data_IF_426415587253
#
_entry.id   IF_426415587253
#
_cell.length_a   1.000
_cell.length_b   1.000
_cell.length_c   1.000
_cell.angle_alpha   90.00
_cell.angle_beta   90.00
_cell.angle_gamma   90.00
#
_symmetry.space_group_name_H-M   'P 1'
#
loop_
_entity.id
_entity.type
_entity.pdbx_description
1 polymer ?
#
# COMPACT_ATOMS: atom_id res chain seq x y z
N UNK A 1 19.60 -9.47 15.29
CA UNK A 1 18.92 -8.33 15.05
C UNK A 1 17.58 -7.95 14.41
N UNK A 2 16.28 -8.47 14.71
CA UNK A 2 15.09 -8.83 13.81
C UNK A 2 14.93 -7.12 12.85
N UNK A 3 15.41 -6.14 13.83
CA UNK A 3 15.18 -5.17 12.31
C UNK A 3 16.09 -4.95 11.68
N UNK A 4 16.69 -5.87 11.24
CA UNK A 4 17.42 -6.05 9.79
C UNK A 4 17.14 -6.61 8.57
N UNK A 5 16.34 -5.65 7.99
CA UNK A 5 15.82 -6.52 6.20
C UNK A 5 17.02 -7.00 5.85
N UNK A 6 16.74 -8.27 5.45
CA UNK A 6 17.39 -9.45 4.94
C UNK A 6 17.54 -9.13 3.29
N UNK A 7 17.31 -8.48 2.57
CA UNK A 7 16.90 -7.73 1.27
C UNK A 7 17.46 -6.99 0.33
N UNK A 8 17.50 -6.50 -0.57
CA UNK A 8 18.26 -5.91 -1.55
C UNK A 8 18.24 -4.08 -0.80
N UNK A 9 17.85 -4.15 0.62
CA UNK A 9 18.27 -3.25 1.32
C UNK A 9 19.72 -3.11 1.56
N UNK A 10 20.04 -4.47 1.65
CA UNK A 10 21.97 -4.45 2.28
C UNK A 10 22.24 -4.02 1.25
N UNK A 11 22.27 -4.15 0.11
CA UNK A 11 23.11 -3.31 -0.85
C UNK A 11 23.29 -1.89 -1.06
N UNK A 12 21.76 -1.45 -0.62
CA UNK A 12 21.97 0.02 -0.84
C UNK A 12 22.04 0.45 0.78
N UNK A 13 22.87 0.97 1.91
CA UNK A 13 22.82 1.73 3.44
C UNK A 13 21.46 1.45 3.40
N UNK A 14 20.86 0.75 4.65
CA UNK A 14 19.13 0.89 5.13
C UNK A 14 18.88 2.02 5.98
N UNK A 15 18.10 2.58 4.95
CA UNK A 15 17.51 4.05 4.99
C UNK A 15 16.55 4.64 5.67
N UNK A 16 16.14 5.46 7.14
CA UNK A 16 14.98 5.51 7.63
C UNK A 16 14.37 6.15 6.60
N UNK A 17 13.01 5.85 6.08
CA UNK A 17 12.10 6.64 5.16
C UNK A 17 11.37 7.27 5.77
N UNK A 18 11.17 7.44 7.06
CA UNK A 18 10.19 8.13 7.72
C UNK A 18 10.52 8.22 9.22
N UNK A 19 10.81 8.87 9.92
CA UNK A 19 11.02 9.01 11.37
C UNK A 19 9.81 9.64 12.21
N UNK A 20 8.84 9.48 12.89
CA UNK A 20 8.04 10.36 13.47
C UNK A 20 7.41 9.63 15.21
N UNK A 21 7.32 11.16 15.62
CA UNK A 21 7.12 10.83 17.18
C UNK A 21 5.78 11.70 17.27
N UNK A 22 4.33 11.20 18.17
CA UNK A 22 3.11 12.24 18.10
C UNK A 22 3.08 11.83 19.60
N UNK A 23 2.66 12.99 20.27
CA UNK A 23 2.16 12.37 21.57
C UNK A 23 1.18 13.13 21.72
N UNK A 24 0.06 12.96 22.36
CA UNK A 24 -1.47 13.12 22.49
C UNK A 24 -1.88 13.15 24.34
N UNK A 25 -2.10 14.29 24.51
CA UNK A 25 -2.39 14.40 25.85
C UNK A 25 -0.90 14.44 26.68
N UNK A 26 -1.03 13.99 27.91
CA UNK A 26 -0.16 13.96 28.59
C UNK A 26 0.05 11.99 29.40
N UNK A 27 0.82 11.09 28.70
CA UNK A 27 0.68 9.84 28.71
C UNK A 27 1.58 9.77 30.01
N UNK A 28 2.76 10.35 30.12
CA UNK A 28 3.60 10.06 31.12
C UNK A 28 3.24 10.53 32.70
N UNK A 29 2.05 11.28 32.87
CA UNK A 29 1.29 11.47 34.35
C UNK A 29 0.73 10.13 34.29
N UNK A 30 0.13 9.25 33.25
CA UNK A 30 -0.32 8.17 34.01
C UNK A 30 0.78 6.90 34.05
N UNK A 31 2.07 6.87 33.65
CA UNK A 31 3.06 5.99 33.22
C UNK A 31 3.30 6.09 34.78
N UNK A 32 3.80 7.56 35.33
CA UNK A 32 4.04 7.63 36.35
C UNK A 32 3.21 7.03 37.72
N UNK A 33 2.35 6.97 37.59
CA UNK A 33 1.17 7.20 38.55
C UNK A 33 0.83 5.31 38.58
N UNK A 34 0.93 4.66 37.57
CA UNK A 34 0.17 3.49 37.49
C UNK A 34 1.01 2.73 38.38
N UNK A 35 -0.01 1.86 38.81
CA UNK A 35 0.29 0.41 39.27
C UNK A 35 0.72 -0.85 38.78
N UNK A 36 0.11 -0.22 37.52
CA UNK A 36 -0.01 -1.72 36.37
C UNK A 36 0.23 -0.93 35.41
N UNK A 37 1.63 -1.61 34.83
CA UNK A 37 2.09 -1.48 32.91
C UNK A 37 1.75 -2.86 32.76
N UNK A 38 1.44 -2.72 31.59
CA UNK A 38 1.36 -4.27 30.61
C UNK A 38 2.59 -3.79 29.33
N UNK A 39 3.61 -4.77 29.22
CA UNK A 39 4.44 -4.22 27.65
C UNK A 39 4.32 -5.67 26.95
N UNK A 40 4.15 -5.40 25.72
CA UNK A 40 4.10 -6.62 24.84
C UNK A 40 5.08 -5.77 23.80
N UNK A 41 5.59 -6.72 23.00
CA UNK A 41 6.68 -7.05 21.99
C UNK A 41 5.59 -7.62 20.78
N UNK A 42 5.35 -7.31 19.48
CA UNK A 42 4.80 -7.84 18.94
C UNK A 42 5.40 -7.92 16.95
N UNK A 43 6.07 -9.08 16.86
CA UNK A 43 6.03 -9.26 15.42
C UNK A 43 5.05 -9.50 14.68
N UNK A 44 4.43 -8.94 13.12
CA UNK A 44 4.10 -8.73 12.38
C UNK A 44 4.77 -9.22 11.22
N UNK A 45 4.94 -10.62 10.47
CA UNK A 45 5.55 -11.41 9.52
C UNK A 45 5.08 -10.57 7.99
N UNK A 46 5.56 -10.49 7.68
CA UNK A 46 5.27 -10.01 5.86
C UNK A 46 4.67 -11.14 5.77
N UNK A 47 3.58 -11.26 4.66
CA UNK A 47 2.41 -12.04 4.37
C UNK A 47 1.66 -11.18 2.67
N UNK A 48 1.53 -12.27 1.78
CA UNK A 48 0.31 -12.05 0.95
C UNK A 48 -0.65 -11.84 1.37
N UNK A 49 -1.63 -10.44 1.03
CA UNK A 49 -2.69 -10.45 1.31
C UNK A 49 -3.62 -11.06 0.28
N UNK A 50 -3.58 -12.03 -0.76
CA UNK A 50 -3.88 -12.88 -1.45
C UNK A 50 -5.54 -13.12 -1.78
N UNK A 51 -6.01 -11.91 -2.32
CA UNK A 51 -7.66 -11.89 -2.30
C UNK A 51 -8.09 -12.76 -3.42
N UNK A 52 -9.13 -13.77 -3.00
CA UNK A 52 -9.87 -14.67 -4.48
C UNK A 52 -10.06 -14.23 -5.44
N UNK A 53 -10.21 -12.92 -5.60
CA UNK A 53 -10.14 -12.21 -7.31
C UNK A 53 -8.72 -11.34 -7.22
N UNK A 54 -8.15 -12.47 -8.79
CA UNK A 54 -6.68 -11.73 -9.07
C UNK A 54 -6.86 -10.36 -9.65
N UNK A 55 -5.90 -9.34 -10.26
CA UNK A 55 -5.92 -8.34 -11.16
C UNK A 55 -6.55 -8.72 -12.38
N UNK A 56 -7.49 -7.62 -12.50
CA UNK A 56 -7.60 -7.58 -14.10
C UNK A 56 -8.10 -5.90 -14.50
N UNK A 57 -7.23 -5.68 -15.79
CA UNK A 57 -7.55 -4.73 -16.60
C UNK A 57 -7.42 -4.63 -18.14
N UNK A 58 -8.57 -3.87 -18.00
CA UNK A 58 -9.21 -3.63 -19.52
C UNK A 58 -8.87 -2.54 -19.86
N UNK A 59 -7.88 -2.21 -21.17
CA UNK A 59 -7.45 -0.92 -21.15
C UNK A 59 -7.83 -0.84 -23.25
N UNK A 60 -8.24 0.59 -23.79
CA UNK A 60 -8.77 0.94 -24.74
C UNK A 60 -7.72 2.40 -25.00
N UNK A 61 -7.60 2.46 -26.12
CA UNK A 61 -7.05 3.91 -26.79
C UNK A 61 -7.72 3.89 -27.69
N UNK A 62 -8.64 5.11 -27.29
CA UNK A 62 -9.05 5.56 -29.27
C UNK A 62 -8.08 6.89 -29.60
N UNK A 63 -7.55 6.28 -30.79
CA UNK A 63 -6.82 7.48 -31.65
C UNK A 63 -7.43 8.38 -32.20
N UNK A 64 -8.84 8.82 -32.65
CA UNK A 64 -9.04 9.77 -33.10
C UNK A 64 -9.24 10.92 -32.03
N UNK A 65 -9.84 10.70 -30.63
CA UNK A 65 -9.54 11.41 -28.98
C UNK A 65 -8.39 11.23 -28.63
N UNK A 66 -7.44 10.45 -28.99
CA UNK A 66 -6.57 10.62 -27.84
C UNK A 66 -6.73 9.96 -26.17
N UNK A 67 -7.49 9.71 -26.26
CA UNK A 67 -8.07 9.21 -24.91
C UNK A 67 -7.96 7.78 -24.81
N UNK A 68 -7.71 7.34 -23.30
CA UNK A 68 -7.58 6.14 -22.96
C UNK A 68 -8.42 5.51 -21.65
N UNK A 69 -9.40 4.70 -21.61
CA UNK A 69 -10.48 4.29 -21.22
C UNK A 69 -9.80 2.77 -20.57
N UNK A 70 -9.73 3.16 -19.38
CA UNK A 70 -9.67 1.90 -18.46
C UNK A 70 -10.52 1.25 -17.46
N UNK A 71 -10.57 0.00 -17.40
CA UNK A 71 -11.81 -0.51 -16.44
C UNK A 71 -11.01 -2.04 -16.16
N UNK A 72 -11.09 -1.55 -14.67
CA UNK A 72 -10.20 -1.99 -13.76
C UNK A 72 -11.29 -2.70 -12.24
N UNK A 73 -10.35 -3.63 -11.55
CA UNK A 73 -10.79 -3.90 -10.07
C UNK A 73 -9.82 -3.01 -8.72
N UNK A 74 -9.34 -2.08 -9.67
CA UNK A 74 -8.64 -1.10 -8.66
C UNK A 74 -9.08 -0.93 -7.53
N UNK A 75 -8.37 -0.17 -6.56
CA UNK A 75 -8.90 0.02 -5.49
C UNK A 75 -8.08 1.97 -5.51
N UNK A 76 -9.06 2.91 -5.10
CA UNK A 76 -8.84 4.24 -4.80
C UNK A 76 -8.19 5.00 -6.38
N UNK A 77 -9.13 4.53 -7.38
CA UNK A 77 -9.16 5.06 -8.72
C UNK A 77 -8.96 6.93 -8.68
N UNK A 78 -9.41 7.47 -7.70
CA UNK A 78 -8.53 8.74 -7.89
C UNK A 78 -7.33 9.58 -7.18
N UNK A 79 -6.73 8.40 -6.33
CA UNK A 79 -5.50 7.96 -6.11
C UNK A 79 -4.32 8.10 -7.22
N UNK A 80 -4.87 7.17 -8.12
CA UNK A 80 -4.32 6.71 -9.17
C UNK A 80 -4.35 7.53 -10.48
N UNK A 81 -5.06 8.05 -10.86
CA UNK A 81 -5.49 8.72 -11.69
C UNK A 81 -4.48 10.01 -12.50
N UNK A 82 -4.07 10.52 -11.41
CA UNK A 82 -3.05 11.61 -11.77
C UNK A 82 -1.35 11.27 -12.17
N UNK A 83 -1.38 9.77 -11.07
CA UNK A 83 -0.23 9.48 -11.14
C UNK A 83 -0.03 8.46 -12.30
N UNK A 84 -1.09 8.04 -12.61
CA UNK A 84 -1.12 7.17 -14.03
C UNK A 84 -0.79 8.26 -15.05
N UNK A 85 -1.99 9.24 -15.55
CA UNK A 85 -1.83 10.62 -16.46
C UNK A 85 -0.53 10.79 -16.43
N UNK A 86 0.29 11.30 -15.76
CA UNK A 86 1.75 11.54 -15.55
C UNK A 86 2.68 10.73 -16.18
N UNK A 87 2.57 9.52 -15.65
CA UNK A 87 3.13 7.82 -16.11
C UNK A 87 2.73 7.71 -18.15
N UNK A 88 1.58 7.98 -17.88
CA UNK A 88 1.34 7.83 -19.49
C UNK A 88 1.60 8.99 -20.29
N UNK A 89 2.19 10.59 -19.81
CA UNK A 89 2.26 11.19 -19.92
C UNK A 89 0.91 12.01 -21.42
N UNK A 90 -0.42 12.32 -20.57
CA UNK A 90 -1.43 13.04 -21.45
C UNK A 90 -2.18 13.63 -20.21
N UNK A 91 -2.78 14.76 -20.83
CA UNK A 91 -3.31 14.68 -19.36
C UNK A 91 -4.47 14.49 -19.25
N UNK A 92 -5.25 14.92 -18.01
CA UNK A 92 -6.14 14.10 -17.11
C UNK A 92 -7.27 13.92 -17.93
N UNK A 93 -7.76 14.74 -18.62
CA UNK A 93 -9.25 14.66 -19.22
C UNK A 93 -8.80 13.55 -20.69
N UNK A 94 -7.36 12.72 -20.95
CA UNK A 94 -7.27 11.79 -21.80
C UNK A 94 -7.22 11.07 -21.45
N UNK A 95 -7.29 10.37 -19.86
CA UNK A 95 -7.35 9.20 -18.98
C UNK A 95 -8.70 9.02 -18.27
N UNK A 96 -9.64 7.83 -18.97
CA UNK A 96 -10.79 7.51 -17.80
C UNK A 96 -10.62 6.18 -17.11
N UNK A 97 -10.68 6.20 -15.83
CA UNK A 97 -10.08 4.86 -14.89
C UNK A 97 -11.84 4.69 -14.72
N UNK A 98 -12.21 3.33 -14.97
CA UNK A 98 -13.69 2.56 -14.30
C UNK A 98 -13.18 1.84 -13.67
N UNK A 99 -14.66 2.12 -12.58
CA UNK A 99 -14.10 0.46 -11.49
C UNK A 99 -15.33 -0.88 -11.86
N UNK A 100 -14.93 -1.69 -11.89
CA UNK A 100 -16.15 -2.80 -12.67
C UNK A 100 -17.23 -2.51 -10.54
N UNK A 101 -18.41 -2.86 -11.36
CA UNK A 101 -19.32 -2.85 -10.48
C UNK A 101 -19.30 -4.11 -8.89
N UNK A 102 -19.13 -5.03 -9.73
CA UNK A 102 -18.81 -6.23 -8.84
C UNK A 102 -16.97 -6.53 -8.53
N UNK A 103 -16.80 -5.66 -7.71
CA UNK A 103 -15.18 -6.18 -7.64
C UNK A 103 -15.07 -6.86 -5.99
N UNK A 104 -14.41 -8.09 -6.64
CA UNK A 104 -13.75 -8.72 -5.15
C UNK A 104 -12.79 -8.40 -4.43
N UNK A 105 -12.71 -8.68 -3.18
CA UNK A 105 -11.81 -8.18 -2.19
C UNK A 105 -10.05 -7.43 -2.88
N UNK A 106 -9.92 -6.09 -1.69
CA UNK A 106 -8.07 -5.69 -2.32
C UNK A 106 -7.60 -5.86 -1.26
N UNK A 107 -8.03 -5.86 -0.17
CA UNK A 107 -6.85 -5.71 1.47
C UNK A 107 -5.86 -4.96 1.22
N UNK A 108 -5.98 -4.10 0.27
CA UNK A 108 -4.69 -2.92 0.04
C UNK A 108 -3.66 -2.84 -1.65
N UNK A 109 -3.69 -4.02 -1.48
CA UNK A 109 -2.76 -4.54 -3.33
C UNK A 109 -3.29 -4.22 -4.25
N UNK A 110 -4.67 -3.73 -4.32
CA UNK A 110 -5.22 -3.82 -5.78
C UNK A 110 -4.64 -1.92 -6.07
N UNK A 111 -4.21 -1.32 -5.10
CA UNK A 111 -3.41 0.29 -5.37
C UNK A 111 -2.30 0.14 -5.98
N UNK A 112 -1.58 -1.48 -6.07
CA UNK A 112 -0.19 -1.52 -6.91
C UNK A 112 -0.41 -2.18 -8.15
N UNK A 113 -1.70 -1.73 -8.68
CA UNK A 113 -1.69 -2.42 -10.24
C UNK A 113 -1.69 -1.31 -11.56
N UNK A 114 -0.78 -0.06 -11.01
CA UNK A 114 -0.50 0.74 -11.82
C UNK A 114 0.23 0.29 -13.04
N UNK A 115 1.44 -0.38 -12.51
CA UNK A 115 2.50 -1.16 -14.01
C UNK A 115 1.77 -1.76 -14.92
N UNK A 116 1.04 -2.50 -14.42
CA UNK A 116 0.17 -2.70 -15.58
C UNK A 116 -0.71 -2.30 -15.90
N UNK A 117 -1.75 -1.65 -15.40
CA UNK A 117 -2.69 -0.28 -16.38
C UNK A 117 -1.47 0.55 -17.33
N UNK A 118 -0.33 0.81 -16.99
CA UNK A 118 0.33 1.37 -18.08
C UNK A 118 0.78 0.26 -19.33
N UNK A 119 1.18 -0.67 -18.65
CA UNK A 119 1.65 -1.90 -20.26
C UNK A 119 0.38 -1.90 -20.90
N UNK A 120 -0.79 -2.24 -20.13
CA UNK A 120 -2.07 -2.44 -21.10
C UNK A 120 -2.33 -1.45 -21.78
N UNK A 121 -2.18 -0.28 -21.60
CA UNK A 121 -2.67 1.39 -22.10
C UNK A 121 -0.89 1.33 -23.57
N UNK A 122 -0.20 1.13 -23.24
CA UNK A 122 0.89 1.25 -24.30
C UNK A 122 0.24 0.17 -24.88
N UNK A 123 0.05 -1.05 -24.83
CA UNK A 123 -0.13 -2.23 -26.09
C UNK A 123 -1.36 -1.66 -26.62
N UNK A 124 -2.49 -1.22 -25.92
CA UNK A 124 -3.68 -0.78 -26.84
C UNK A 124 -3.56 0.35 -27.75
N UNK A 125 -2.48 1.12 -27.19
CA UNK A 125 -2.40 2.03 -28.43
C UNK A 125 -1.29 1.62 -29.05
N UNK A 126 -0.51 0.85 -28.90
CA UNK A 126 0.69 -0.09 -30.29
C UNK A 126 -0.09 -0.90 -31.09
N UNK A 127 -0.91 -1.42 -30.63
CA UNK A 127 -1.56 -2.21 -31.77
C UNK A 127 -3.34 -1.69 -32.09
N UNK A 128 -3.76 -0.52 -31.16
CA UNK A 128 -4.81 -0.16 -32.11
C UNK A 128 -5.72 -1.04 -31.98
N UNK A 129 -5.72 -1.63 -30.45
CA UNK A 129 -7.34 -2.86 -30.51
C UNK A 129 -7.01 -2.82 -28.78
N UNK A 130 -8.33 -3.03 -28.29
CA UNK A 130 -8.57 -3.23 -26.77
C UNK A 130 -7.70 -4.46 -26.26
N UNK A 131 -6.63 -3.74 -25.18
CA UNK A 131 -5.92 -5.14 -24.33
C UNK A 131 -6.75 -5.29 -23.32
N UNK A 132 -7.03 -6.53 -22.76
CA UNK A 132 -7.01 -7.30 -21.56
C UNK A 132 -6.11 -7.95 -20.89
N UNK A 133 -5.71 -7.47 -19.91
CA UNK A 133 -4.96 -8.47 -18.85
C UNK A 133 -5.66 -8.89 -17.61
N UNK A 134 -5.47 -10.56 -17.50
CA UNK A 134 -6.27 -10.68 -16.33
C UNK A 134 -4.81 -11.73 -15.54
N UNK A 135 -4.73 -11.26 -14.55
CA UNK A 135 -3.78 -11.96 -13.45
C UNK A 135 -4.29 -13.51 -12.92
N UNK A 136 -3.46 -14.47 -13.29
CA UNK A 136 -4.01 -16.13 -12.72
C UNK A 136 -2.53 -16.01 -11.58
N UNK A 137 -3.89 -17.14 -10.46
CA UNK A 137 -2.74 -17.67 -9.35
C UNK A 137 -1.21 -16.93 -8.97
N UNK A 138 -0.21 -17.51 -10.07
CA UNK A 138 0.91 -17.78 -9.89
C UNK A 138 1.85 -16.64 -9.92
N UNK A 139 1.47 -15.83 -11.00
CA UNK A 139 1.77 -14.41 -11.11
C UNK A 139 1.08 -13.70 -10.14
N UNK A 140 0.26 -13.48 -9.54
CA UNK A 140 -0.04 -13.28 -8.04
C UNK A 140 0.95 -12.88 -7.34
N UNK A 141 1.26 -14.84 -6.39
CA UNK A 141 1.90 -15.39 -5.64
C UNK A 141 3.32 -14.74 -5.76
N UNK A 142 3.94 -14.44 -7.11
CA UNK A 142 5.00 -14.42 -7.45
C UNK A 142 5.04 -12.60 -7.58
N UNK A 143 4.03 -11.84 -7.70
CA UNK A 143 4.69 -10.67 -8.34
C UNK A 143 3.77 -9.48 -7.71
N UNK A 144 2.94 -10.32 -6.90
CA UNK A 144 1.80 -9.02 -6.24
C UNK A 144 2.63 -8.59 -5.09
N UNK A 145 2.22 -7.64 -4.57
CA UNK A 145 2.90 -6.75 -3.72
C UNK A 145 2.32 -7.43 -2.07
N UNK A 146 3.41 -7.41 -1.00
CA UNK A 146 2.69 -8.25 0.08
C UNK A 146 2.61 -6.66 1.06
N UNK A 147 2.32 -7.36 2.17
CA UNK A 147 2.41 -6.49 3.60
C UNK A 147 3.41 -6.10 3.90
N UNK A 148 3.63 -4.79 4.82
CA UNK A 148 5.10 -4.30 5.40
C UNK A 148 5.05 -5.63 6.96
N UNK A 149 6.64 -6.31 6.55
CA UNK A 149 6.93 -6.57 8.26
C UNK A 149 7.03 -5.63 9.45
N UNK A 150 6.88 -6.02 10.25
CA UNK A 150 6.41 -4.87 11.34
C UNK A 150 6.96 -5.26 13.18
N UNK A 151 8.04 -4.33 13.40
CA UNK A 151 7.63 -4.95 14.85
C UNK A 151 7.28 -4.14 15.80
N UNK A 152 6.29 -3.85 16.85
CA UNK A 152 5.87 -2.88 17.68
C UNK A 152 5.94 -3.35 19.10
N UNK A 153 6.32 -2.56 19.96
CA UNK A 153 6.65 -2.28 21.33
C UNK A 153 5.56 -1.77 21.78
N UNK A 154 4.60 -2.13 22.35
CA UNK A 154 3.73 -1.59 23.20
C UNK A 154 3.55 -1.38 24.52
N UNK A 155 3.26 -0.29 25.44
CA UNK A 155 3.39 -0.08 26.76
C UNK A 155 2.13 0.24 26.93
N UNK A 156 1.02 -0.17 28.08
CA UNK A 156 -0.28 -0.08 28.60
C UNK A 156 -0.04 0.84 29.68
N UNK A 157 -0.89 1.40 30.37
CA UNK A 157 -0.88 2.04 31.54
C UNK A 157 -2.15 1.29 31.69
N UNK A 158 -2.37 0.91 32.94
CA UNK A 158 -3.93 0.37 33.38
C UNK A 158 -4.19 0.64 34.69
N UNK A 159 -5.69 1.20 34.63
CA UNK A 159 -6.13 0.80 36.16
C UNK A 159 -6.69 0.13 36.94
N UNK A 160 -7.28 0.24 38.61
CA UNK A 160 -7.87 -0.60 39.04
C UNK A 160 -9.08 -1.27 38.17
N UNK A 161 -10.23 -0.52 37.30
CA UNK A 161 -11.10 -0.67 36.59
C UNK A 161 -10.61 -1.64 35.42
N UNK A 162 -9.28 -1.92 34.85
CA UNK A 162 -8.85 -2.58 34.10
C UNK A 162 -8.72 -1.67 32.59
N UNK A 163 -9.39 -0.64 32.84
CA UNK A 163 -9.10 0.42 31.46
C UNK A 163 -7.73 1.07 30.96
N UNK A 164 -7.63 0.99 30.06
CA UNK A 164 -6.38 1.72 29.61
C UNK A 164 -6.67 3.49 29.60
N UNK A 165 -5.23 3.80 30.37
CA UNK A 165 -5.47 5.13 30.43
C UNK A 165 -4.25 6.04 29.72
N UNK A 166 -3.60 5.29 29.37
CA UNK A 166 -2.16 5.49 28.41
C UNK A 166 -1.78 4.82 27.35
N UNK A 167 -1.02 4.89 26.06
CA UNK A 167 -0.39 3.75 25.64
C UNK A 167 0.70 4.63 25.14
N UNK A 168 1.69 4.10 25.34
CA UNK A 168 3.12 3.79 24.47
C UNK A 168 3.21 3.20 23.61
N UNK A 169 3.87 4.04 22.12
CA UNK A 169 3.35 2.99 20.85
C UNK A 169 4.79 2.91 20.52
N UNK A 170 5.50 1.78 19.98
CA UNK A 170 7.19 2.30 18.98
C UNK A 170 7.16 1.25 18.11
N UNK A 171 6.71 1.46 16.95
CA UNK A 171 6.78 0.71 15.92
C UNK A 171 8.18 1.26 14.71
N UNK A 172 8.17 -0.22 14.12
CA UNK A 172 9.42 -0.24 12.91
C UNK A 172 8.21 -0.77 11.84
N UNK A 173 8.71 -0.06 10.48
CA UNK A 173 8.23 -0.81 9.36
C UNK A 173 8.90 -1.37 8.29
N UNK A 174 9.26 -2.53 8.12
CA UNK A 174 9.70 -2.73 6.76
C UNK A 174 9.44 -2.48 5.38
N UNK A 175 9.30 -1.43 5.11
CA UNK A 175 9.18 -1.11 3.94
C UNK A 175 9.23 -1.64 2.69
N UNK A 176 10.12 -2.36 2.89
CA UNK A 176 10.92 -2.87 1.72
C UNK A 176 12.02 -1.98 0.69
N UNK A 177 12.22 -2.34 -0.71
CA UNK A 177 12.94 -1.65 -1.08
C UNK A 177 12.69 -0.40 -2.02
N UNK A 178 11.50 -0.51 -2.39
CA UNK A 178 10.58 0.80 -3.04
C UNK A 178 9.30 1.24 -2.07
N UNK A 179 8.94 2.30 -1.70
CA UNK A 179 7.98 3.14 -1.49
C UNK A 179 7.16 2.80 -2.22
N UNK A 180 5.95 2.20 -2.18
CA UNK A 180 4.89 1.81 -3.41
C UNK A 180 4.39 3.32 -3.69
N UNK A 181 3.82 3.79 -4.66
CA UNK A 181 3.47 4.90 -5.10
C UNK A 181 1.73 3.98 -5.42
N UNK A 182 0.75 4.47 -4.98
CA UNK A 182 0.31 6.05 -4.75
C UNK A 182 0.78 6.86 -3.28
N UNK A 183 1.26 5.78 -2.47
CA UNK A 183 0.79 6.34 -0.96
C UNK A 183 1.95 6.80 -0.41
N UNK A 184 3.35 7.16 -1.08
CA UNK A 184 4.41 7.87 -0.35
C UNK A 184 3.40 8.72 1.35
N UNK A 185 2.25 8.85 1.09
CA UNK A 185 1.34 10.02 2.07
C UNK A 185 1.01 9.09 3.37
N UNK A 186 0.93 7.62 2.79
CA UNK A 186 0.55 7.34 3.87
C UNK A 186 1.34 6.87 4.92
N UNK A 187 2.83 6.91 4.56
CA UNK A 187 4.42 7.01 4.78
C UNK A 187 4.80 8.29 5.98
N UNK A 188 3.81 9.02 5.66
CA UNK A 188 4.04 10.13 5.92
C UNK A 188 2.73 10.61 6.97
N UNK A 189 2.10 10.57 7.26
CA UNK A 189 0.73 10.31 8.21
C UNK A 189 0.82 10.03 9.72
#
# INVERSE_FOLDING_TARGET
DPSKSRGLGDVYKRQVVSDRNFEYGNPNKFFTKSNKIVEVEIEYPRNSCTPLEGFVVHSEYDAASGVYDVKSNFQGPFSLHSVLSRALKVEEGKLRLISFEDSGGSFGIKQAIMPMIILTCLASKLSNRQVIWVEDRLEHLTAASSATGRLTKLRASINERGLIEALDYDQIDDVGAYPRAPEPASLYR
#
